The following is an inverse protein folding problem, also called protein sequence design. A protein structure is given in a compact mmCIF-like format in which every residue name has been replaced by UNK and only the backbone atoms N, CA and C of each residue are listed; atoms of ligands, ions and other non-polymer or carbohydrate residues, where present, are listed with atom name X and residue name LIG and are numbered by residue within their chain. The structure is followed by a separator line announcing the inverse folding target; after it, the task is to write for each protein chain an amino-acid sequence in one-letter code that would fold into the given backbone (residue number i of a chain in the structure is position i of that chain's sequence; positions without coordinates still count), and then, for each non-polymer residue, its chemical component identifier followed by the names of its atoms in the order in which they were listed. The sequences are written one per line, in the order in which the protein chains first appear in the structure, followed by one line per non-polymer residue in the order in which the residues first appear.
data_IF_100176554097
#
_entry.id   IF_100176554097
#
_cell.length_a   1.000
_cell.length_b   1.000
_cell.length_c   1.000
_cell.angle_alpha   90.00
_cell.angle_beta   90.00
_cell.angle_gamma   90.00
#
_symmetry.space_group_name_H-M   'P 1'
#
loop_
_entity.id
_entity.type
_entity.pdbx_description
1 polymer ?
#
# COMPACT_ATOMS: atom_id res chain seq x y z
N UNK A 1 12.52 22.81 23.56
CA UNK A 1 12.96 21.28 23.19
C UNK A 1 11.58 20.69 22.28
N UNK A 2 12.27 21.03 20.94
CA UNK A 2 10.98 20.34 19.96
C UNK A 2 10.90 19.01 19.89
N UNK A 3 10.11 18.24 20.21
CA UNK A 3 10.19 16.65 19.78
C UNK A 3 10.83 16.53 18.37
N UNK A 4 11.38 15.53 18.47
CA UNK A 4 11.95 15.09 17.05
C UNK A 4 11.13 13.84 16.48
N UNK A 5 10.14 14.25 15.00
CA UNK A 5 9.73 13.03 14.27
C UNK A 5 10.41 11.72 14.51
N UNK A 6 9.67 11.16 15.05
CA UNK A 6 9.94 9.63 15.28
C UNK A 6 9.79 8.90 13.72
N UNK A 7 11.08 8.66 13.34
CA UNK A 7 11.45 8.08 11.82
C UNK A 7 10.02 7.15 11.68
N UNK A 8 9.56 6.99 10.98
CA UNK A 8 8.81 6.47 10.21
C UNK A 8 9.45 5.42 10.07
N UNK A 9 9.32 3.92 11.23
CA UNK A 9 10.42 2.73 10.50
C UNK A 9 9.72 2.36 9.21
N UNK A 10 11.11 2.04 8.66
CA UNK A 10 11.20 1.24 7.52
C UNK A 10 10.96 -0.07 7.37
N UNK A 11 10.60 -0.60 8.63
CA UNK A 11 10.51 -1.79 9.14
C UNK A 11 9.47 -2.21 8.32
N UNK A 12 8.10 -1.50 8.51
CA UNK A 12 6.88 -1.56 7.85
C UNK A 12 6.78 -1.66 6.09
N UNK A 13 7.72 -1.15 5.20
CA UNK A 13 7.61 -0.70 4.10
C UNK A 13 7.81 -2.40 3.19
N UNK A 14 6.58 -2.52 2.46
CA UNK A 14 7.10 -3.12 1.28
C UNK A 14 8.18 -3.44 0.87
N UNK A 15 9.54 -3.89 0.79
CA UNK A 15 10.39 -4.57 0.23
C UNK A 15 10.02 -5.50 -1.34
N UNK A 16 9.98 -4.69 -2.24
CA UNK A 16 9.96 -5.03 -3.51
C UNK A 16 11.04 -6.74 -3.90
N UNK A 17 11.84 -6.78 -3.24
CA UNK A 17 12.85 -7.27 -3.77
C UNK A 17 12.12 -8.58 -3.12
N UNK A 18 11.64 -8.81 -1.82
CA UNK A 18 11.46 -9.64 -0.63
C UNK A 18 9.94 -10.23 -0.71
N UNK A 19 8.90 -9.06 -1.10
CA UNK A 19 7.77 -9.76 -0.93
C UNK A 19 7.24 -10.57 -1.75
N UNK A 20 6.56 -11.57 -0.79
CA UNK A 20 5.58 -13.03 -1.50
C UNK A 20 4.36 -12.63 -1.97
N UNK A 21 4.01 -12.38 -2.85
CA UNK A 21 2.33 -11.91 -3.24
C UNK A 21 1.72 -13.06 -3.28
N UNK A 22 1.98 -14.64 -3.01
CA UNK A 22 1.02 -15.58 -2.55
C UNK A 22 1.03 -15.59 -1.43
N UNK A 23 1.91 -15.40 -0.50
CA UNK A 23 1.49 -15.51 1.10
C UNK A 23 0.64 -13.92 1.17
N UNK A 24 0.79 -13.39 1.08
CA UNK A 24 0.25 -12.46 1.16
C UNK A 24 -1.29 -12.82 0.82
N UNK A 25 -1.56 -12.59 -0.71
CA UNK A 25 -2.67 -12.62 -0.65
C UNK A 25 -3.50 -13.93 -0.02
N UNK A 26 -2.85 -14.87 0.56
CA UNK A 26 -3.66 -15.87 1.21
C UNK A 26 -4.09 -15.45 2.88
N UNK A 27 -3.32 -14.82 3.12
CA UNK A 27 -2.76 -14.03 4.51
C UNK A 27 -4.63 -13.12 4.13
N UNK A 28 -4.28 -11.94 3.20
CA UNK A 28 -4.99 -10.87 3.20
C UNK A 28 -6.73 -11.19 2.76
N UNK A 29 -7.13 -11.76 1.88
CA UNK A 29 -8.27 -12.28 1.51
C UNK A 29 -9.37 -11.96 2.59
N UNK A 30 -9.25 -13.35 3.32
CA UNK A 30 -10.08 -13.44 4.76
C UNK A 30 -10.22 -12.31 5.27
N UNK A 31 -9.26 -11.51 5.66
CA UNK A 31 -9.25 -10.30 6.24
C UNK A 31 -10.14 -9.47 5.74
N UNK A 32 -10.10 -8.95 4.46
CA UNK A 32 -10.67 -8.47 3.87
C UNK A 32 -12.22 -8.60 3.09
N UNK A 33 -12.68 -9.95 4.04
CA UNK A 33 -13.85 -10.96 3.58
C UNK A 33 -14.07 -11.73 2.52
N UNK A 34 -12.74 -11.62 1.62
CA UNK A 34 -13.06 -12.53 0.47
C UNK A 34 -12.72 -13.83 0.47
N UNK A 35 -13.43 -14.92 0.00
CA UNK A 35 -13.33 -16.32 0.04
C UNK A 35 -12.69 -16.46 -1.60
N UNK A 36 -11.41 -16.81 -2.04
CA UNK A 36 -11.10 -16.89 -3.01
C UNK A 36 -10.91 -18.50 -3.31
N UNK A 37 -10.45 -18.91 -4.15
CA UNK A 37 -10.34 -20.58 -4.52
C UNK A 37 -8.86 -20.34 -4.97
N UNK A 38 -8.31 -21.77 -5.34
CA UNK A 38 -6.72 -21.64 -5.28
C UNK A 38 -6.36 -21.07 -6.67
N UNK A 39 -6.89 -21.02 -7.13
CA UNK A 39 -6.55 -20.84 -8.86
C UNK A 39 -6.90 -19.14 -9.04
N UNK A 40 -7.83 -18.83 -8.19
CA UNK A 40 -7.88 -16.91 -8.31
C UNK A 40 -6.97 -16.52 -7.19
N UNK A 41 -6.50 -17.07 -6.18
CA UNK A 41 -5.32 -16.76 -5.08
C UNK A 41 -4.44 -16.39 -6.22
N UNK A 42 -4.04 -17.47 -7.21
CA UNK A 42 -2.62 -17.43 -7.54
C UNK A 42 -2.94 -16.80 -8.99
N UNK A 43 -3.76 -16.13 -9.31
CA UNK A 43 -4.14 -14.78 -10.26
C UNK A 43 -4.02 -13.28 -9.81
N UNK A 44 -4.72 -13.54 -8.28
CA UNK A 44 -4.17 -12.26 -7.65
C UNK A 44 -2.99 -12.23 -7.43
N UNK A 45 -2.20 -13.03 -7.46
CA UNK A 45 -1.07 -13.14 -6.32
C UNK A 45 0.18 -12.15 -7.33
N UNK A 46 -0.27 -12.87 -8.87
CA UNK A 46 0.34 -12.53 -10.36
C UNK A 46 -0.03 -11.08 -10.58
N UNK A 47 -1.49 -10.65 -10.05
CA UNK A 47 -1.39 -9.31 -10.39
C UNK A 47 -0.72 -8.29 -9.21
N UNK A 48 -1.00 -8.54 -8.52
CA UNK A 48 0.31 -7.85 -7.02
C UNK A 48 1.05 -8.05 -6.99
N UNK A 49 2.28 -8.92 -7.67
CA UNK A 49 3.37 -8.50 -7.74
C UNK A 49 3.67 -7.65 -9.22
N UNK A 50 2.39 -7.20 -10.07
CA UNK A 50 2.91 -6.52 -11.23
C UNK A 50 2.94 -4.89 -10.50
N UNK A 51 1.79 -4.74 -9.88
CA UNK A 51 1.70 -3.56 -8.73
C UNK A 51 2.66 -3.37 -8.33
N UNK A 52 3.45 -4.10 -7.52
CA UNK A 52 4.30 -3.86 -6.20
C UNK A 52 5.91 -3.52 -7.14
N UNK A 53 5.91 -3.96 -8.74
CA UNK A 53 6.86 -3.37 -9.14
C UNK A 53 6.81 -2.10 -9.72
N UNK A 54 5.46 -1.85 -10.44
CA UNK A 54 5.20 -0.23 -10.36
C UNK A 54 4.78 0.76 -9.53
N UNK A 55 4.62 0.20 -8.17
CA UNK A 55 4.57 1.28 -6.97
C UNK A 55 5.84 1.14 -6.50
N UNK A 56 7.07 0.59 -6.66
CA UNK A 56 8.16 0.51 -6.53
C UNK A 56 8.69 2.24 -6.52
N UNK A 57 8.49 2.60 -7.13
CA UNK A 57 9.21 4.07 -7.23
C UNK A 57 8.82 4.80 -6.23
N UNK A 58 7.37 4.84 -6.50
CA UNK A 58 6.49 5.78 -5.70
C UNK A 58 7.11 5.51 -3.96
N UNK A 59 7.44 4.22 -3.67
CA UNK A 59 8.25 3.91 -2.04
C UNK A 59 9.76 4.76 -1.80
N UNK A 60 10.64 4.92 -3.05
CA UNK A 60 11.51 5.47 -3.27
C UNK A 60 11.39 6.95 -2.93
N UNK A 61 10.34 7.75 -2.79
CA UNK A 61 10.24 8.91 -3.14
C UNK A 61 9.61 9.50 -1.95
N UNK A 62 10.43 10.43 -1.09
CA UNK A 62 10.30 11.00 -0.13
C UNK A 62 9.25 11.56 -0.10
N UNK A 63 8.22 11.98 0.44
CA UNK A 63 6.84 12.59 1.04
C UNK A 63 7.43 13.43 2.56
N UNK A 64 7.20 14.69 2.28
CA UNK A 64 7.22 15.24 3.30
C UNK A 64 5.95 15.33 4.40
N UNK A 65 5.89 15.85 5.73
CA UNK A 65 5.12 15.32 6.18
C UNK A 65 3.91 16.65 6.14
N UNK A 66 4.23 17.07 5.71
CA UNK A 66 2.89 18.80 5.30
C UNK A 66 2.18 18.58 3.79
N UNK A 67 2.65 17.22 2.99
CA UNK A 67 2.18 17.41 2.34
C UNK A 67 0.66 16.26 2.07
N UNK A 68 -0.19 16.79 1.56
CA UNK A 68 -1.77 16.58 2.19
C UNK A 68 -1.94 15.51 1.07
N UNK A 69 -2.40 14.31 1.00
CA UNK A 69 -2.88 13.43 0.03
C UNK A 69 -4.33 13.95 -0.70
N UNK A 70 -3.98 13.74 -2.04
CA UNK A 70 -4.83 14.14 -3.10
C UNK A 70 -6.30 12.96 -2.86
N UNK A 71 -7.26 13.41 -2.91
CA UNK A 71 -7.62 15.03 -2.92
C UNK A 71 -7.89 15.70 -1.59
N UNK A 72 -7.52 16.74 -1.34
CA UNK A 72 -8.06 17.22 -0.12
C UNK A 72 -9.71 17.39 0.25
N UNK A 73 -9.86 17.38 1.42
CA UNK A 73 -11.67 17.65 1.21
C UNK A 73 -11.69 19.39 1.76
N UNK A 74 -12.54 19.73 0.88
CA UNK A 74 -13.02 20.78 0.86
C UNK A 74 -14.44 20.56 1.23
N UNK A 75 -14.81 21.41 2.68
CA UNK A 75 -16.22 21.09 3.03
C UNK A 75 -17.53 22.36 1.99
N UNK A 76 -16.99 23.23 1.48
CA UNK A 76 -17.16 24.71 0.68
C UNK A 76 -17.39 23.95 -0.45
N UNK A 77 -17.04 22.73 -1.49
CA UNK A 77 -17.00 22.59 -2.68
C UNK A 77 -18.28 21.29 -2.65
N UNK A 78 -19.56 22.04 -2.41
CA UNK A 78 -20.46 21.41 -3.05
C UNK A 78 -20.16 20.48 -5.24
N UNK A 79 -20.32 19.59 -4.65
CA UNK A 79 -20.22 18.87 -6.69
C UNK A 79 -21.38 20.06 -7.20
N UNK A 80 -21.49 19.79 -8.14
CA UNK A 80 -22.38 20.16 -9.13
C UNK A 80 -23.27 19.05 -9.03
#
# INVERSE_FOLDING_TARGET
MTPRPLPCDKAGMIDAKTFDPAAYVAAMAPAVGLTLPPERQARVAAALALVVKIGAPALEHAVAEDVEPAPVFDPGVSRP
#
